data_IF_283113315013
#
_entry.id   IF_283113315013
#
_cell.length_a   1.000
_cell.length_b   1.000
_cell.length_c   1.000
_cell.angle_alpha   90.00
_cell.angle_beta   90.00
_cell.angle_gamma   90.00
#
_symmetry.space_group_name_H-M   'P 1'
#
loop_
_entity.id
_entity.type
_entity.pdbx_description
1 polymer ?
#
# COMPACT_ATOMS: atom_id res chain seq x y z
N UNK A 1 34.06 7.06 35.15
CA UNK A 1 34.33 6.51 33.87
C UNK A 1 32.73 6.60 33.48
N UNK A 2 32.37 7.50 32.38
CA UNK A 2 30.87 7.94 32.12
C UNK A 2 30.41 7.43 31.30
N UNK A 3 30.33 5.70 31.15
CA UNK A 3 29.97 5.06 30.06
C UNK A 3 28.69 4.07 30.77
N UNK A 4 27.28 4.83 30.48
CA UNK A 4 25.97 4.73 31.22
C UNK A 4 25.15 5.83 31.07
N UNK A 5 25.31 6.87 30.64
CA UNK A 5 24.46 7.84 30.23
C UNK A 5 23.49 8.34 28.58
N UNK A 6 24.13 7.65 27.49
CA UNK A 6 24.06 7.88 26.19
C UNK A 6 23.07 6.67 25.61
N UNK A 7 22.91 5.56 26.70
CA UNK A 7 22.34 4.48 25.17
C UNK A 7 20.55 4.54 25.74
N UNK A 8 20.15 5.54 26.60
CA UNK A 8 18.19 5.47 26.65
C UNK A 8 18.00 6.78 25.59
N UNK A 9 18.91 7.69 25.28
CA UNK A 9 17.98 8.36 24.39
C UNK A 9 17.78 8.35 22.83
N UNK A 10 18.48 7.32 22.62
CA UNK A 10 18.92 7.06 20.59
C UNK A 10 17.69 6.02 20.58
N UNK A 11 17.25 5.08 21.29
CA UNK A 11 16.37 3.95 21.03
C UNK A 11 14.71 4.43 20.74
N UNK A 12 14.85 5.70 21.09
CA UNK A 12 13.09 6.23 20.94
C UNK A 12 13.58 6.68 19.74
N UNK A 13 13.89 7.50 19.29
CA UNK A 13 14.45 8.26 17.73
C UNK A 13 14.25 6.78 17.10
N UNK A 14 14.89 5.99 17.22
CA UNK A 14 15.35 4.90 15.95
C UNK A 14 14.34 4.26 15.82
N UNK A 15 13.17 3.93 17.23
CA UNK A 15 11.39 3.50 16.74
C UNK A 15 10.63 3.99 16.21
N UNK A 16 11.17 5.44 16.34
CA UNK A 16 9.97 6.43 15.98
C UNK A 16 10.21 6.44 14.27
N UNK A 17 11.51 6.50 14.01
CA UNK A 17 11.63 6.15 12.34
C UNK A 17 11.37 4.93 11.86
N UNK A 18 11.53 3.67 12.57
CA UNK A 18 10.79 2.65 12.01
C UNK A 18 9.64 2.26 12.11
N UNK A 19 8.73 2.71 12.92
CA UNK A 19 7.10 3.32 13.12
C UNK A 19 6.84 3.64 11.63
N UNK A 20 7.63 5.02 11.52
CA UNK A 20 7.48 6.11 10.49
C UNK A 20 7.59 5.28 9.27
N UNK A 21 8.89 4.65 8.82
CA UNK A 21 8.91 3.69 7.58
C UNK A 21 8.26 2.63 7.27
N UNK A 22 7.44 2.33 8.61
CA UNK A 22 6.32 0.80 8.24
C UNK A 22 5.30 1.07 8.21
N UNK A 23 4.67 2.63 8.57
CA UNK A 23 3.41 3.14 7.79
C UNK A 23 3.69 3.68 6.54
N UNK A 24 4.67 4.18 5.79
CA UNK A 24 4.99 4.57 4.70
C UNK A 24 5.06 3.29 3.68
N UNK A 25 5.70 2.63 4.29
CA UNK A 25 6.28 0.89 3.39
C UNK A 25 4.24 0.36 3.13
N UNK A 26 3.23 0.60 4.29
CA UNK A 26 2.28 -0.63 4.17
C UNK A 26 0.90 0.67 3.11
N UNK A 27 1.74 2.17 3.44
CA UNK A 27 0.84 3.01 1.96
C UNK A 27 1.34 2.93 0.50
N UNK A 28 2.72 2.64 1.28
CA UNK A 28 2.86 2.17 -0.82
C UNK A 28 2.47 0.78 -1.10
N UNK A 29 2.96 -0.43 -0.56
CA UNK A 29 2.36 -1.44 -1.05
C UNK A 29 0.41 -1.73 -1.16
N UNK A 30 -0.37 -1.05 -0.16
CA UNK A 30 -1.86 -0.88 -0.62
C UNK A 30 -2.05 -0.09 -1.31
N UNK A 31 -1.54 0.80 -2.08
CA UNK A 31 -1.74 1.85 -3.11
C UNK A 31 -1.42 1.26 -4.61
N UNK A 32 -0.20 0.20 -4.20
CA UNK A 32 0.46 -0.33 -5.54
C UNK A 32 -0.53 -1.55 -5.89
N UNK A 33 -0.87 -2.19 -4.83
CA UNK A 33 -1.69 -3.34 -4.59
C UNK A 33 -3.18 -2.72 -5.45
N UNK A 34 -3.75 -1.68 -5.30
CA UNK A 34 -4.94 -1.18 -5.63
C UNK A 34 -4.63 -0.84 -7.04
N UNK A 35 -3.58 -0.09 -7.39
CA UNK A 35 -3.38 -0.04 -9.18
C UNK A 35 -3.03 -1.00 -9.68
N UNK A 36 -2.21 -2.41 -9.38
CA UNK A 36 -1.99 -3.19 -9.68
C UNK A 36 -3.40 -4.01 -10.51
N UNK A 37 -4.32 -3.88 -9.42
CA UNK A 37 -5.40 -4.46 -9.86
C UNK A 37 -6.53 -3.84 -10.56
N UNK A 38 -6.32 -2.85 -10.58
CA UNK A 38 -7.11 -1.74 -12.33
C UNK A 38 -5.78 -2.12 -13.27
N UNK A 39 -4.55 -2.22 -13.61
CA UNK A 39 -4.26 -2.39 -14.42
C UNK A 39 -3.97 -3.64 -15.10
N UNK A 40 -4.80 -4.65 -14.12
CA UNK A 40 -4.79 -6.08 -14.66
C UNK A 40 -5.46 -5.96 -16.05
N UNK A 41 -4.87 -6.53 -16.72
CA UNK A 41 -5.55 -6.71 -18.75
C UNK A 41 -7.02 -7.68 -18.27
N UNK A 42 -8.02 -7.33 -19.11
CA UNK A 42 -9.39 -7.39 -19.01
C UNK A 42 -10.07 -8.25 -20.55
N UNK A 43 -10.44 -8.85 -20.87
CA UNK A 43 -11.03 -9.05 -22.08
C UNK A 43 -12.66 -9.11 -21.96
N UNK A 44 -13.02 -9.71 -20.53
CA UNK A 44 -14.27 -9.33 -20.26
C UNK A 44 -14.79 -8.91 -18.60
N UNK A 45 -15.75 -8.31 -18.75
CA UNK A 45 -15.82 -7.82 -16.96
C UNK A 45 -16.26 -8.70 -15.89
N UNK A 46 -16.02 -9.83 -16.27
CA UNK A 46 -16.30 -10.90 -15.59
C UNK A 46 -14.57 -11.28 -14.59
N UNK A 47 -13.46 -10.61 -15.63
CA UNK A 47 -12.17 -11.04 -15.18
C UNK A 47 -11.51 -9.84 -14.37
N UNK A 48 -12.69 -8.75 -14.03
CA UNK A 48 -12.29 -7.66 -13.31
C UNK A 48 -12.67 -8.01 -11.58
N UNK A 49 -12.16 -7.82 -10.64
CA UNK A 49 -12.05 -8.02 -9.53
C UNK A 49 -13.46 -7.01 -9.22
N UNK A 50 -14.04 -7.21 -8.09
CA UNK A 50 -15.19 -6.45 -7.64
C UNK A 50 -14.84 -5.85 -6.14
N UNK A 51 -14.16 -4.90 -6.20
CA UNK A 51 -13.68 -4.41 -5.53
C UNK A 51 -14.72 -3.69 -4.18
N UNK A 52 -14.88 -3.79 -2.97
CA UNK A 52 -15.80 -2.87 -2.05
C UNK A 52 -17.00 -2.70 -2.77
N UNK A 53 -17.60 -3.76 -2.88
CA UNK A 53 -18.59 -3.42 -3.89
C UNK A 53 -18.88 -2.85 -5.44
N UNK A 54 -17.76 -1.95 -5.65
CA UNK A 54 -17.86 -1.29 -6.93
C UNK A 54 -17.58 -2.52 -8.17
N UNK A 55 -18.69 -2.61 -9.20
CA UNK A 55 -18.59 -2.95 -10.54
C UNK A 55 -17.69 -2.39 -10.94
N UNK A 56 -16.05 -3.05 -11.06
CA UNK A 56 -15.45 -3.06 -12.21
C UNK A 56 -15.68 -3.22 -13.49
N UNK A 57 -15.38 -2.20 -14.41
CA UNK A 57 -16.00 -2.85 -16.03
C UNK A 57 -14.51 -3.11 -16.88
N UNK A 58 -14.58 -3.86 -17.98
CA UNK A 58 -13.30 -3.77 -18.63
C UNK A 58 -13.23 -3.22 -19.49
N UNK A 59 -12.66 -2.43 -20.21
CA UNK A 59 -12.68 -0.83 -21.20
C UNK A 59 -11.65 -0.84 -21.58
N UNK A 60 -11.35 -1.21 -22.72
CA UNK A 60 -9.82 -0.95 -23.85
C UNK A 60 -9.07 -2.39 -23.26
N UNK A 61 -9.64 -3.11 -22.68
CA UNK A 61 -8.19 -4.33 -22.01
C UNK A 61 -8.31 -4.11 -20.46
N UNK A 62 -8.42 -2.58 -19.70
CA UNK A 62 -8.26 -2.68 -18.39
C UNK A 62 -9.62 -2.43 -17.64
N UNK A 63 -9.46 -2.92 -16.39
CA UNK A 63 -10.27 -2.99 -15.68
C UNK A 63 -10.52 -1.06 -14.53
N UNK A 64 -11.63 -0.59 -14.79
CA UNK A 64 -12.23 0.69 -14.78
C UNK A 64 -13.39 1.01 -13.92
N UNK A 65 -13.45 1.61 -13.09
CA UNK A 65 -14.39 1.26 -12.25
C UNK A 65 -15.66 2.53 -12.60
N UNK A 66 -16.44 1.52 -11.98
CA UNK A 66 -18.27 2.08 -12.46
C UNK A 66 -18.09 3.81 -12.30
N UNK A 67 -18.31 4.63 -13.92
CA UNK A 67 -18.63 5.73 -13.43
C UNK A 67 -20.15 6.31 -13.16
#
# INVERSE_FOLDING_TARGET
>A
MQIGKNMVKTPKLVYVLILFLSIFLSMIVSNSSFLGTFISSCKRDKDCPKLYGANFRCRKGTCVPPI
#
